data_IF_466841922825
#
_entry.id   IF_466841922825
#
_cell.length_a   1.000
_cell.length_b   1.000
_cell.length_c   1.000
_cell.angle_alpha   90.00
_cell.angle_beta   90.00
_cell.angle_gamma   90.00
#
_symmetry.space_group_name_H-M   'P 1'
#
loop_
_entity.id
_entity.type
_entity.pdbx_description
1 polymer ?
#
# COMPACT_ATOMS: atom_id res chain seq x y z
N UNK A 1 7.76 -1.12 12.06
CA UNK A 1 7.56 -1.94 10.33
C UNK A 1 8.06 -0.71 9.65
N UNK A 2 6.51 -0.48 8.83
CA UNK A 2 6.95 0.68 8.19
C UNK A 2 7.44 2.13 8.70
N UNK A 3 7.23 2.46 9.75
CA UNK A 3 8.07 3.60 10.67
C UNK A 3 9.18 3.41 10.79
N UNK A 4 9.38 2.08 10.79
CA UNK A 4 11.29 1.77 11.10
C UNK A 4 12.20 2.28 9.61
N UNK A 5 11.05 1.62 9.02
CA UNK A 5 11.86 2.10 7.05
C UNK A 5 11.95 3.47 6.06
N UNK A 6 10.76 4.55 7.30
CA UNK A 6 10.71 5.38 6.89
C UNK A 6 12.08 6.72 7.34
N UNK A 7 13.38 6.59 7.61
CA UNK A 7 14.43 7.68 7.84
C UNK A 7 15.20 7.13 6.55
N UNK A 8 15.45 5.89 6.48
CA UNK A 8 16.39 5.54 5.33
C UNK A 8 14.97 5.92 3.63
N UNK A 9 14.02 5.71 3.73
CA UNK A 9 13.12 6.05 3.01
C UNK A 9 13.27 7.65 2.29
N UNK A 10 13.11 8.34 3.73
CA UNK A 10 13.53 9.98 3.30
C UNK A 10 14.64 10.42 2.69
N UNK A 11 15.72 9.76 3.19
CA UNK A 11 17.17 9.92 3.06
C UNK A 11 16.97 10.16 1.50
N UNK A 12 16.34 8.45 1.05
CA UNK A 12 16.64 8.13 -0.05
C UNK A 12 15.61 9.03 -1.10
N UNK A 13 14.79 9.64 -0.28
CA UNK A 13 13.60 10.39 -1.47
C UNK A 13 12.44 9.34 -2.62
N UNK A 14 12.22 8.41 -1.16
CA UNK A 14 11.90 7.03 -1.85
C UNK A 14 9.92 7.21 -0.99
N UNK A 15 9.12 6.62 -1.62
CA UNK A 15 8.22 5.89 -0.88
C UNK A 15 8.27 4.81 -0.11
N UNK A 16 7.47 4.30 0.56
CA UNK A 16 7.53 2.76 1.61
C UNK A 16 5.95 2.33 0.68
N UNK A 17 5.97 1.41 0.46
CA UNK A 17 4.53 0.61 -0.02
C UNK A 17 4.23 -0.51 1.01
N UNK A 18 3.11 -0.91 1.20
CA UNK A 18 3.22 -2.04 2.05
C UNK A 18 2.08 -2.98 1.13
N UNK A 19 2.92 -4.55 0.68
CA UNK A 19 2.17 -5.04 -0.39
C UNK A 19 1.63 -6.30 -0.02
N UNK A 20 0.68 -6.82 -0.76
CA UNK A 20 -0.24 -8.45 -0.31
C UNK A 20 -0.94 -8.26 0.77
N UNK A 21 -1.57 -7.11 0.83
CA UNK A 21 -2.85 -7.03 1.91
C UNK A 21 -4.19 -7.74 1.20
N UNK A 22 -4.49 -8.19 1.49
CA UNK A 22 -5.83 -9.32 1.48
C UNK A 22 -7.05 -8.63 2.27
N UNK A 23 -6.82 -8.69 3.57
CA UNK A 23 -8.02 -8.33 4.41
C UNK A 23 -7.89 -7.54 5.15
N UNK A 24 -9.52 -6.75 5.66
CA UNK A 24 -9.36 -5.77 6.59
C UNK A 24 -8.08 -5.27 7.76
N UNK A 25 -8.38 -6.66 8.50
CA UNK A 25 -7.31 -7.02 9.74
C UNK A 25 -5.85 -6.90 9.35
N UNK A 26 -5.30 -6.84 8.35
CA UNK A 26 -3.85 -7.06 7.67
C UNK A 26 -3.83 -5.27 7.26
N UNK A 27 -5.26 -4.50 6.49
CA UNK A 27 -4.90 -3.37 6.65
C UNK A 27 -5.00 -2.19 7.39
N UNK A 28 -5.61 -2.72 8.60
CA UNK A 28 -5.85 -1.95 10.10
C UNK A 28 -4.26 -2.33 10.56
N UNK A 29 -3.57 -3.19 10.63
CA UNK A 29 -2.47 -3.53 11.56
C UNK A 29 -1.22 -2.57 10.62
N UNK A 30 -1.02 -2.62 9.22
CA UNK A 30 -0.24 -1.83 8.59
C UNK A 30 -0.64 -0.16 8.84
N UNK A 31 -1.24 0.19 8.77
CA UNK A 31 -1.83 1.79 9.10
C UNK A 31 -1.53 1.90 10.59
N UNK A 32 -1.66 1.12 11.60
CA UNK A 32 -0.91 1.25 12.62
C UNK A 32 0.56 1.39 13.05
N UNK A 33 1.23 -0.05 11.90
CA UNK A 33 2.70 0.18 11.59
C UNK A 33 3.05 1.25 11.30
N UNK A 34 2.32 2.52 10.71
CA UNK A 34 2.50 3.56 10.06
C UNK A 34 2.75 3.58 8.92
N UNK A 35 2.77 2.21 7.78
CA UNK A 35 2.12 2.37 6.38
C UNK A 35 1.23 3.40 5.69
N UNK A 36 1.38 3.91 5.01
CA UNK A 36 0.86 5.35 4.66
C UNK A 36 -0.08 5.10 2.89
N UNK A 37 0.79 4.05 2.72
CA UNK A 37 0.46 3.16 0.88
C UNK A 37 0.41 2.19 0.89
N UNK A 38 -0.46 1.41 0.58
CA UNK A 38 -0.46 -0.09 0.29
C UNK A 38 -0.95 -0.73 -1.31
N UNK A 39 -0.99 -2.15 -1.24
CA UNK A 39 -1.28 -2.57 -2.14
C UNK A 39 -1.68 -4.48 -1.97
N UNK A 40 -2.91 -4.59 -2.71
CA UNK A 40 -3.02 -6.24 -2.65
C UNK A 40 -4.69 -6.08 -2.47
N UNK A 41 -5.19 -7.53 -2.97
CA UNK A 41 -6.35 -7.76 -3.22
C UNK A 41 -7.82 -7.23 -2.61
N UNK A 42 -7.26 -6.52 -1.40
CA UNK A 42 -8.11 -5.99 -0.35
C UNK A 42 -8.78 -5.12 -0.92
N UNK A 43 -7.52 -4.07 -1.78
CA UNK A 43 -8.06 -2.66 -2.72
C UNK A 43 -8.55 -3.33 -4.17
N UNK A 44 -7.35 -3.94 -4.93
CA UNK A 44 -8.52 -4.32 -6.25
C UNK A 44 -7.20 -5.28 -6.26
N UNK A 45 -7.72 -6.15 -7.50
CA UNK A 45 -7.12 -7.48 -8.24
C UNK A 45 -6.15 -6.78 -9.07
N UNK A 46 -5.39 -6.76 -10.00
CA UNK A 46 -4.60 -6.46 -11.17
C UNK A 46 -5.39 -5.89 -11.97
N UNK A 47 -5.62 -5.16 -12.61
CA UNK A 47 -6.60 -5.02 -13.81
C UNK A 47 -6.18 -4.59 -15.04
N UNK A 48 -7.12 -4.99 -16.32
CA UNK A 48 -6.87 -5.03 -17.15
C UNK A 48 -6.83 -2.85 -17.39
N UNK A 49 -6.16 -2.62 -18.36
CA UNK A 49 -6.04 -0.88 -18.38
C UNK A 49 -7.20 -0.17 -18.58
N UNK A 50 -8.16 -0.74 -18.89
CA UNK A 50 -9.84 -0.47 -19.09
C UNK A 50 -10.53 -0.08 -18.21
N UNK A 51 -10.00 -1.38 -17.39
CA UNK A 51 -11.27 -1.66 -15.50
C UNK A 51 -10.23 -1.04 -14.66
N UNK A 52 -8.85 -0.66 -15.35
CA UNK A 52 -7.89 0.42 -13.98
C UNK A 52 -8.46 1.51 -14.50
N UNK A 53 -8.59 2.24 -15.22
CA UNK A 53 -9.30 3.55 -15.72
C UNK A 53 -10.75 3.76 -15.21
N UNK A 54 -11.61 2.58 -15.33
CA UNK A 54 -13.00 2.97 -14.56
C UNK A 54 -12.78 2.75 -13.19
N UNK A 55 -12.13 2.06 -12.48
CA UNK A 55 -11.77 2.37 -10.96
C UNK A 55 -11.43 3.17 -10.66
N UNK A 56 -10.49 4.15 -11.46
CA UNK A 56 -9.79 5.47 -10.90
C UNK A 56 -10.52 6.55 -11.06
N UNK A 57 -11.88 6.23 -11.65
CA UNK A 57 -12.82 7.64 -11.34
C UNK A 57 -13.81 7.63 -10.67
#
# INVERSE_FOLDING_TARGET
MCKDQQPLAKTLKLQVIAESIENSLQRKILSELGCESGQGYWFAAALPPRQAVEWLR
#
